data_IF_235290217993
#
_entry.id   IF_235290217993
#
_cell.length_a   1.000
_cell.length_b   1.000
_cell.length_c   1.000
_cell.angle_alpha   90.00
_cell.angle_beta   90.00
_cell.angle_gamma   90.00
#
_symmetry.space_group_name_H-M   'P 1'
#
loop_
_entity.id
_entity.type
_entity.pdbx_description
1 polymer ?
#
# COMPACT_ATOMS: atom_id res chain seq x y z
N UNK A 1 -15.46 18.82 13.62
CA UNK A 1 -14.09 17.29 13.32
C UNK A 1 -12.97 18.10 13.84
N UNK A 2 -12.15 17.58 14.69
CA UNK A 2 -10.87 18.62 15.22
C UNK A 2 -9.68 18.68 14.02
N UNK A 3 -8.71 19.19 13.84
CA UNK A 3 -7.50 19.08 13.05
C UNK A 3 -7.03 17.94 13.16
N UNK A 4 -6.68 17.45 14.30
CA UNK A 4 -5.97 15.98 14.45
C UNK A 4 -7.19 14.61 14.10
N UNK A 5 -8.53 15.01 14.00
CA UNK A 5 -9.04 14.06 13.43
C UNK A 5 -9.03 14.20 11.62
N UNK A 6 -8.90 14.87 11.11
CA UNK A 6 -8.42 15.36 10.07
C UNK A 6 -7.46 15.01 9.62
N UNK A 7 -6.66 15.26 10.41
CA UNK A 7 -4.68 14.49 10.19
C UNK A 7 -4.98 13.26 10.13
N UNK A 8 -5.89 12.40 10.61
CA UNK A 8 -5.78 10.46 11.38
C UNK A 8 -6.47 10.33 9.95
N UNK A 9 -7.17 10.69 9.69
CA UNK A 9 -8.14 10.63 8.28
C UNK A 9 -7.46 10.54 7.47
N UNK A 10 -6.46 11.49 6.78
CA UNK A 10 -5.65 11.98 6.12
C UNK A 10 -4.26 10.25 6.03
N UNK A 11 -3.84 10.43 6.95
CA UNK A 11 -2.74 9.11 7.33
C UNK A 11 -3.43 8.20 6.73
N UNK A 12 -4.27 7.42 7.67
CA UNK A 12 -5.34 6.60 7.63
C UNK A 12 -5.52 6.28 5.86
N UNK A 13 -5.97 7.07 5.52
CA UNK A 13 -6.55 7.20 3.92
C UNK A 13 -5.35 7.30 2.87
N UNK A 14 -3.62 7.42 3.41
CA UNK A 14 -2.78 7.44 2.71
C UNK A 14 -2.30 6.15 2.66
N UNK A 15 -2.21 5.57 4.02
CA UNK A 15 -1.99 3.84 4.61
C UNK A 15 -2.67 3.10 3.66
N UNK A 16 -3.73 3.27 3.28
CA UNK A 16 -5.14 2.95 2.52
C UNK A 16 -4.36 2.46 0.96
N UNK A 17 -3.60 3.36 0.40
CA UNK A 17 -3.21 3.60 -0.69
C UNK A 17 -2.41 2.73 -1.29
N UNK A 18 -1.23 3.18 -0.18
CA UNK A 18 -0.07 2.42 -0.16
C UNK A 18 -0.23 0.97 -0.09
N UNK A 19 -0.83 0.32 1.17
CA UNK A 19 -1.47 -1.19 0.69
C UNK A 19 -1.82 -1.41 -0.68
N UNK A 20 -3.12 -0.66 -1.20
CA UNK A 20 -3.28 -1.26 -2.21
C UNK A 20 -2.44 -1.14 -3.54
N UNK A 21 -1.37 -0.31 -3.83
CA UNK A 21 -0.82 -0.82 -4.44
C UNK A 21 0.20 -1.51 -4.61
N UNK A 22 0.65 -1.45 -3.22
CA UNK A 22 1.56 -3.04 -2.66
C UNK A 22 1.11 -3.61 -3.53
N UNK A 23 -0.35 -4.50 -2.92
CA UNK A 23 -0.98 -5.86 -3.12
C UNK A 23 -1.30 -5.90 -4.70
N UNK A 24 -1.66 -4.66 -5.38
CA UNK A 24 -1.87 -5.10 -7.38
C UNK A 24 -0.05 -5.12 -7.50
N UNK A 25 1.03 -4.62 -7.47
CA UNK A 25 2.22 -4.91 -7.37
C UNK A 25 2.36 -6.38 -7.62
N UNK A 26 2.56 -6.70 -6.08
CA UNK A 26 2.72 -8.27 -5.77
C UNK A 26 1.66 -8.86 -6.60
N UNK A 27 0.39 -8.66 -6.74
CA UNK A 27 -0.97 -10.19 -7.42
C UNK A 27 -0.03 -10.19 -9.02
N UNK A 28 0.50 -9.12 -9.42
CA UNK A 28 1.05 -8.99 -10.98
C UNK A 28 2.23 -9.84 -10.77
N UNK A 29 3.03 -9.66 -10.22
CA UNK A 29 4.22 -10.38 -9.74
C UNK A 29 4.37 -11.95 -9.42
N UNK A 30 3.46 -12.02 -8.47
CA UNK A 30 2.95 -13.58 -8.52
C UNK A 30 2.40 -13.87 -9.60
N UNK A 31 1.40 -13.48 -10.22
CA UNK A 31 0.89 -13.93 -11.98
C UNK A 31 1.83 -14.21 -12.71
N UNK A 32 2.94 -13.23 -12.88
CA UNK A 32 4.36 -13.67 -13.59
C UNK A 32 5.05 -14.81 -13.51
N UNK A 33 5.23 -15.32 -12.52
CA UNK A 33 5.78 -16.11 -11.77
C UNK A 33 4.71 -17.78 -11.60
N UNK A 34 3.92 -17.71 -12.30
CA UNK A 34 2.80 -18.70 -11.61
C UNK A 34 2.17 -19.22 -10.22
N UNK A 35 2.16 -17.81 -9.11
CA UNK A 35 1.81 -18.19 -8.36
C UNK A 35 0.26 -18.09 -8.05
N UNK A 36 -0.26 -18.68 -7.32
CA UNK A 36 -1.82 -18.44 -6.79
C UNK A 36 -1.96 -17.00 -6.48
N UNK A 37 -3.39 -16.16 -6.83
CA UNK A 37 -3.50 -14.90 -6.43
C UNK A 37 -3.04 -14.66 -4.95
N UNK A 38 -4.27 -15.53 -4.08
CA UNK A 38 -3.94 -15.46 -3.02
C UNK A 38 -2.52 -14.94 -2.18
N UNK A 39 -1.53 -15.57 -3.04
CA UNK A 39 -0.10 -15.10 -2.34
C UNK A 39 -0.02 -13.72 -2.05
N UNK A 40 -0.51 -12.67 -2.83
CA UNK A 40 -0.48 -11.38 -3.02
C UNK A 40 -1.51 -10.81 -1.63
N UNK A 41 -2.29 -11.81 -1.45
CA UNK A 41 -2.86 -10.99 -0.04
C UNK A 41 -2.66 -11.89 1.32
N UNK A 42 -1.59 -12.44 1.26
CA UNK A 42 -0.85 -12.51 2.25
C UNK A 42 -0.25 -11.93 3.44
N UNK A 43 -0.97 -11.17 4.28
CA UNK A 43 0.22 -10.23 5.03
C UNK A 43 0.08 -10.91 6.05
N UNK A 44 1.87 -10.81 6.75
CA UNK A 44 2.02 -11.14 8.07
C UNK A 44 1.98 -10.61 9.11
N UNK A 45 0.83 -10.92 10.28
CA UNK A 45 0.82 -10.60 11.25
C UNK A 45 2.04 -10.00 12.14
N UNK A 46 2.94 -10.13 11.95
CA UNK A 46 4.07 -9.87 12.68
C UNK A 46 4.73 -7.98 12.45
N UNK A 47 4.29 -7.83 11.25
CA UNK A 47 4.08 -6.26 11.14
C UNK A 47 3.23 -5.80 10.31
N UNK A 48 1.92 -5.82 11.21
CA UNK A 48 0.63 -5.16 10.94
C UNK A 48 0.71 -3.41 9.91
N UNK A 49 1.99 -2.89 10.19
CA UNK A 49 2.69 -1.60 9.69
C UNK A 49 3.10 -1.76 8.19
N UNK A 50 2.86 -0.80 7.32
CA UNK A 50 3.59 -1.08 6.14
C UNK A 50 4.83 -0.49 5.90
N UNK A 51 5.61 -1.60 5.32
CA UNK A 51 7.22 -1.13 5.42
C UNK A 51 7.77 0.18 5.21
N UNK A 52 8.34 0.60 6.03
CA UNK A 52 8.96 2.48 6.04
C UNK A 52 8.86 2.47 4.92
N UNK A 53 10.18 2.11 3.69
CA UNK A 53 10.28 2.46 2.38
C UNK A 53 9.02 2.68 1.71
N UNK A 54 7.81 1.84 1.99
CA UNK A 54 7.15 1.81 1.13
C UNK A 54 6.09 3.00 1.01
N UNK A 55 6.00 4.15 2.02
CA UNK A 55 6.01 5.21 1.60
C UNK A 55 6.63 6.41 0.87
N UNK A 56 7.59 5.81 0.33
CA UNK A 56 8.96 6.44 -0.45
C UNK A 56 9.03 6.02 -1.89
N UNK A 57 8.51 4.17 -1.87
CA UNK A 57 8.37 3.60 -3.27
C UNK A 57 7.56 3.31 -3.36
N UNK A 58 6.26 3.41 -2.92
CA UNK A 58 4.87 2.82 -3.26
C UNK A 58 4.37 4.08 -3.15
N UNK A 59 4.14 5.41 -2.63
CA UNK A 59 3.50 6.50 -3.22
C UNK A 59 3.33 7.10 -3.87
N UNK A 60 2.60 7.60 -4.95
CA UNK A 60 2.46 8.05 -6.51
C UNK A 60 3.64 9.25 -6.07
N UNK A 61 4.12 8.81 -7.81
CA UNK A 61 5.02 9.78 -8.37
C UNK A 61 4.28 10.86 -8.61
N UNK A 62 4.80 12.20 -8.08
CA UNK A 62 4.36 13.31 -8.65
C UNK A 62 4.07 13.39 -10.22
N UNK A 63 5.06 12.76 -11.05
CA UNK A 63 4.39 13.11 -12.53
C UNK A 63 3.39 12.61 -12.95
N UNK A 64 2.37 12.05 -12.36
CA UNK A 64 0.85 11.79 -12.65
C UNK A 64 -0.32 12.98 -12.95
N UNK A 65 0.93 14.30 -12.56
CA UNK A 65 0.53 15.66 -12.35
C UNK A 65 0.45 16.51 -13.79
N UNK A 66 0.55 15.60 -14.31
CA UNK A 66 0.29 16.44 -16.03
C UNK A 66 -0.83 16.06 -16.81
#
# INVERSE_FOLDING_TARGET
MSAQDQARALMMRHHHLIKNRQQSMLGRAAAEVGMPAEASEYWNHIQGKAHPSFRASYDRSHASLS
#
